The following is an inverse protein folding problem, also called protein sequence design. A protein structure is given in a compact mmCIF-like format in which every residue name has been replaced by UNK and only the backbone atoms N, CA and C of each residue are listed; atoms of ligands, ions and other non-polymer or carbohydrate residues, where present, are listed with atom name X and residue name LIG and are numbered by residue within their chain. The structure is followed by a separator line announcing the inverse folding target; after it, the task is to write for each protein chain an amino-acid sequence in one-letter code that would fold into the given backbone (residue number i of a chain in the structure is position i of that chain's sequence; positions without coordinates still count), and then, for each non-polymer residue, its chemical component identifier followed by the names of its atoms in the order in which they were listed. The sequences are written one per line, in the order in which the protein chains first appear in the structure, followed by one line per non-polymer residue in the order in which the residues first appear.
data_IF_418124590774
#
_entry.id   IF_418124590774
#
_cell.length_a   1.000
_cell.length_b   1.000
_cell.length_c   1.000
_cell.angle_alpha   90.00
_cell.angle_beta   90.00
_cell.angle_gamma   90.00
#
_symmetry.space_group_name_H-M   'P 1'
#
loop_
_entity.id
_entity.type
_entity.pdbx_description
1 polymer ?
#
# COMPACT_ATOMS: atom_id res chain seq x y z
N UNK A 1 2.90 -28.06 9.76
CA UNK A 1 2.59 -26.68 9.21
C UNK A 1 2.82 -26.55 7.71
N UNK A 2 1.79 -26.25 7.19
CA UNK A 2 1.86 -26.53 6.41
C UNK A 2 2.31 -25.25 5.67
N UNK A 3 3.43 -24.98 5.13
CA UNK A 3 4.22 -23.70 4.30
C UNK A 3 3.12 -23.02 3.73
N UNK A 4 2.36 -21.75 4.44
CA UNK A 4 1.86 -20.69 3.50
C UNK A 4 2.52 -20.15 2.38
N UNK A 5 2.06 -20.94 1.83
CA UNK A 5 2.40 -20.22 0.20
C UNK A 5 1.53 -18.99 -0.02
N UNK A 6 2.55 -17.75 -0.10
CA UNK A 6 2.12 -16.33 -0.23
C UNK A 6 1.55 -16.71 -1.79
N UNK A 7 0.59 -16.23 -2.30
CA UNK A 7 -0.31 -16.09 -3.41
C UNK A 7 1.02 -15.63 -3.89
N UNK A 8 1.40 -15.74 -5.43
CA UNK A 8 2.25 -15.33 -6.41
C UNK A 8 2.17 -13.99 -6.82
N UNK A 9 1.13 -13.42 -6.89
CA UNK A 9 0.20 -12.04 -6.93
C UNK A 9 0.54 -11.01 -6.29
N UNK A 10 0.00 -11.65 -5.12
CA UNK A 10 0.78 -10.95 -3.82
C UNK A 10 2.42 -10.72 -3.36
N UNK A 11 3.34 -11.81 -3.96
CA UNK A 11 4.62 -11.38 -3.76
C UNK A 11 4.34 -10.56 -5.01
N UNK A 12 4.30 -10.81 -6.10
CA UNK A 12 4.19 -9.74 -7.16
C UNK A 12 4.04 -8.27 -6.65
N UNK A 13 3.07 -8.11 -5.84
CA UNK A 13 2.84 -6.51 -5.46
C UNK A 13 3.80 -6.20 -4.67
N UNK A 14 3.75 -7.23 -3.96
CA UNK A 14 5.28 -6.43 -2.94
C UNK A 14 6.74 -6.66 -3.77
N UNK A 15 6.89 -6.73 -4.47
CA UNK A 15 7.98 -6.71 -5.44
C UNK A 15 8.30 -5.52 -6.43
N UNK A 16 7.22 -5.31 -6.24
CA UNK A 16 6.80 -4.05 -7.62
C UNK A 16 6.77 -2.97 -6.39
N UNK A 17 6.14 -2.87 -5.29
CA UNK A 17 6.08 -1.74 -4.23
C UNK A 17 7.02 -1.69 -3.44
N UNK A 18 8.08 -2.54 -3.39
CA UNK A 18 9.79 -2.10 -3.15
C UNK A 18 10.67 -1.73 -4.03
N UNK A 19 10.16 -2.19 -5.28
CA UNK A 19 10.89 -1.35 -6.31
C UNK A 19 10.76 0.36 -6.53
N UNK A 20 9.63 0.48 -6.41
CA UNK A 20 8.59 1.89 -6.13
C UNK A 20 9.13 3.09 -5.16
N UNK A 21 8.84 2.22 -4.30
CA UNK A 21 9.38 2.77 -3.19
C UNK A 21 11.33 3.08 -3.06
N UNK A 22 12.00 2.25 -3.44
CA UNK A 22 13.07 2.55 -3.80
C UNK A 22 13.53 3.89 -4.83
N UNK A 23 12.72 3.56 -5.75
CA UNK A 23 12.63 4.80 -6.40
C UNK A 23 12.27 6.24 -5.99
N UNK A 24 11.14 6.33 -5.34
CA UNK A 24 10.68 7.35 -4.62
C UNK A 24 12.10 8.06 -3.61
N UNK A 25 12.24 7.14 -2.83
CA UNK A 25 13.53 7.24 -2.00
C UNK A 25 14.59 8.26 -2.82
N UNK A 26 15.01 7.76 -3.95
CA UNK A 26 16.37 8.11 -4.87
C UNK A 26 15.88 8.98 -5.23
N UNK A 27 14.89 9.51 -5.63
CA UNK A 27 14.28 10.91 -6.60
C UNK A 27 13.93 11.94 -5.48
N UNK A 28 13.16 11.69 -3.97
CA UNK A 28 13.41 12.46 -2.80
C UNK A 28 15.12 12.91 -2.35
N UNK A 29 16.43 11.93 -2.69
CA UNK A 29 17.26 12.79 -2.55
C UNK A 29 17.65 13.24 -3.51
N UNK A 30 17.57 13.11 -5.28
CA UNK A 30 17.67 14.10 -6.58
C UNK A 30 17.30 15.21 -6.20
N UNK A 31 16.19 15.51 -6.06
CA UNK A 31 15.18 16.75 -5.65
C UNK A 31 15.87 17.48 -4.51
N UNK A 32 16.46 17.02 -3.51
CA UNK A 32 16.94 17.92 -2.31
C UNK A 32 18.42 18.22 -3.06
N UNK A 33 18.85 17.65 -3.60
CA UNK A 33 20.15 18.02 -4.31
C UNK A 33 20.43 18.59 -5.57
N UNK A 34 19.27 18.83 -6.42
CA UNK A 34 19.28 19.43 -7.30
C UNK A 34 18.20 20.86 -7.25
N UNK A 35 17.26 20.91 -6.21
CA UNK A 35 16.52 22.19 -6.12
C UNK A 35 16.29 22.16 -4.92
N UNK A 36 17.89 22.15 -3.91
CA UNK A 36 17.88 22.70 -2.69
C UNK A 36 16.52 22.70 -1.58
N UNK A 37 15.97 21.77 -1.62
CA UNK A 37 15.14 21.52 -0.83
C UNK A 37 15.61 20.84 0.58
N UNK A 38 14.69 21.63 0.96
CA UNK A 38 15.19 21.29 2.70
C UNK A 38 15.63 19.64 3.05
N UNK A 39 16.17 19.52 4.05
CA UNK A 39 17.07 18.39 3.99
C UNK A 39 15.80 17.79 5.01
N UNK A 40 15.01 18.47 6.04
CA UNK A 40 14.04 18.11 6.94
C UNK A 40 12.87 17.75 5.68
N UNK A 41 12.33 18.41 4.89
CA UNK A 41 11.52 17.94 4.24
C UNK A 41 11.39 16.45 3.34
N UNK A 42 12.79 16.28 2.77
CA UNK A 42 13.29 14.89 2.42
C UNK A 42 12.98 13.85 3.31
N UNK A 43 13.80 14.16 4.67
CA UNK A 43 13.65 13.06 5.77
C UNK A 43 12.03 12.91 5.82
N UNK A 44 11.57 13.97 6.38
CA UNK A 44 9.75 13.83 6.34
C UNK A 44 9.17 12.83 5.21
N UNK A 45 9.50 12.89 4.19
CA UNK A 45 8.58 12.52 3.13
C UNK A 45 9.44 10.91 3.09
N UNK A 46 10.83 10.21 3.18
CA UNK A 46 10.79 9.40 3.12
C UNK A 46 10.28 8.43 4.66
N UNK A 47 10.41 9.59 5.83
CA UNK A 47 9.49 8.53 7.03
C UNK A 47 8.32 8.36 6.60
N UNK A 48 7.47 8.86 5.88
CA UNK A 48 6.25 8.65 6.02
C UNK A 48 5.64 7.69 5.14
N UNK A 49 6.84 7.57 3.93
CA UNK A 49 6.89 6.49 2.70
C UNK A 49 7.03 4.92 3.99
N UNK A 50 7.62 5.20 4.72
CA UNK A 50 8.27 3.82 5.70
C UNK A 50 7.57 3.24 6.40
N UNK A 51 6.82 4.41 7.28
CA UNK A 51 5.99 4.34 8.30
C UNK A 51 4.79 3.60 7.76
N UNK A 52 4.10 4.15 6.71
CA UNK A 52 3.01 3.56 5.74
C UNK A 52 3.52 2.40 5.39
N UNK A 53 4.18 1.90 4.89
CA UNK A 53 4.60 0.97 4.29
C UNK A 53 4.96 -0.27 5.15
N UNK A 54 5.55 0.32 6.02
CA UNK A 54 5.72 -1.15 6.75
C UNK A 54 4.48 -1.21 7.85
N UNK A 55 2.98 -0.40 8.27
CA UNK A 55 2.29 -0.33 8.50
C UNK A 55 1.37 -1.38 7.58
N UNK A 56 1.40 -1.25 6.33
CA UNK A 56 0.38 -2.13 5.92
C UNK A 56 1.26 -3.75 5.22
N UNK A 57 2.45 -3.48 5.27
CA UNK A 57 3.16 -4.92 5.67
C UNK A 57 3.07 -5.48 6.90
N UNK A 58 2.82 -5.13 8.06
CA UNK A 58 2.20 -5.67 9.20
C UNK A 58 0.75 -5.95 9.56
N UNK A 59 -0.09 -5.29 8.58
CA UNK A 59 -1.05 -5.50 8.39
C UNK A 59 -1.33 -6.89 7.75
N UNK A 60 -1.00 -6.47 6.43
CA UNK A 60 -0.31 -8.24 5.88
C UNK A 60 -0.18 -9.69 6.86
N UNK A 61 0.54 -8.85 7.41
CA UNK A 61 1.00 -9.93 8.51
C UNK A 61 0.22 -10.86 9.21
N UNK A 62 -0.91 -10.04 9.65
CA UNK A 62 -1.39 -9.67 10.77
C UNK A 62 -3.15 -9.71 10.47
N UNK A 63 -3.72 -10.54 9.20
CA UNK A 63 -4.71 -9.90 8.39
C UNK A 63 -6.17 -10.43 9.51
N UNK A 64 -5.87 -10.72 10.60
CA UNK A 64 -7.34 -10.80 11.34
C UNK A 64 -7.56 -9.46 12.02
N UNK A 65 -6.33 -8.62 12.35
CA UNK A 65 -6.58 -7.54 12.88
C UNK A 65 -7.23 -6.42 11.93
N UNK A 66 -6.62 -6.82 10.66
CA UNK A 66 -7.36 -6.20 9.52
C UNK A 66 -9.62 -6.20 9.74
N UNK A 67 -9.60 -7.35 9.95
CA UNK A 67 -11.26 -7.63 9.83
C UNK A 67 -11.57 -7.67 11.17
N UNK A 68 -11.13 -7.53 12.06
CA UNK A 68 -11.58 -7.79 13.39
C UNK A 68 -11.76 -9.25 13.75
N UNK A 69 -11.36 -9.68 12.96
CA UNK A 69 -11.98 -11.61 13.29
C UNK A 69 -11.01 -12.56 14.51
N UNK A 70 -11.35 -13.84 14.72
CA UNK A 70 -10.30 -14.54 15.58
C UNK A 70 -9.49 -15.42 14.38
N UNK A 71 -8.72 -15.35 14.89
CA UNK A 71 -7.92 -17.23 13.86
C UNK A 71 -8.44 -17.94 13.19
N UNK A 72 -9.31 -18.68 14.27
CA UNK A 72 -9.83 -19.87 13.53
C UNK A 72 -10.95 -19.47 12.05
N UNK A 73 -12.08 -18.35 12.04
CA UNK A 73 -12.79 -17.76 11.24
C UNK A 73 -11.56 -16.89 10.14
N UNK A 74 -11.03 -16.62 10.24
CA UNK A 74 -9.57 -15.43 9.49
C UNK A 74 -8.64 -16.76 8.55
N UNK A 75 -9.52 -17.73 7.88
CA UNK A 75 -8.64 -18.27 7.34
C UNK A 75 -8.85 -18.64 5.66
N UNK A 76 -8.10 -19.73 4.85
CA UNK A 76 -8.32 -19.98 3.99
C UNK A 76 -8.92 -18.30 2.91
N UNK A 77 -9.98 -18.40 2.06
CA UNK A 77 -10.23 -17.31 1.26
C UNK A 77 -10.32 -16.13 2.01
N UNK A 78 -11.18 -15.80 3.06
CA UNK A 78 -11.01 -14.85 3.94
C UNK A 78 -9.44 -14.11 3.62
N UNK A 79 -8.37 -15.00 4.56
CA UNK A 79 -7.26 -14.19 4.95
C UNK A 79 -6.74 -14.08 3.75
N UNK A 80 -6.64 -14.63 2.12
CA UNK A 80 -6.13 -14.79 0.94
C UNK A 80 -6.59 -13.35 0.68
N UNK A 81 -8.06 -12.54 0.42
CA UNK A 81 -8.64 -11.61 0.13
C UNK A 81 -8.08 -10.25 1.07
N UNK A 82 -7.61 -10.85 2.11
CA UNK A 82 -7.34 -9.76 3.29
C UNK A 82 -6.18 -9.26 2.79
N UNK A 83 -5.18 -9.81 2.43
CA UNK A 83 -4.06 -9.83 2.30
C UNK A 83 -3.82 -9.36 1.03
N UNK A 84 -4.80 -9.94 -0.24
CA UNK A 84 -4.46 -9.36 -1.42
C UNK A 84 -4.86 -7.69 -1.42
N UNK A 85 -6.37 -7.28 -0.50
CA UNK A 85 -6.46 -6.16 -0.23
C UNK A 85 -5.18 -5.13 0.01
N UNK A 86 -4.75 -5.60 1.55
CA UNK A 86 -3.30 -4.69 1.86
C UNK A 86 -2.69 -4.64 1.38
N UNK A 87 -2.15 -5.43 0.44
CA UNK A 87 -0.79 -5.58 -0.39
C UNK A 87 -1.29 -4.22 -1.95
N UNK A 88 -3.04 -4.52 -2.43
CA UNK A 88 -3.31 -3.91 -3.76
C UNK A 88 -2.69 -2.10 -3.20
N UNK A 89 -3.85 -1.89 -2.01
CA UNK A 89 -3.50 -0.67 -1.53
C UNK A 89 -2.62 -0.05 -1.04
N UNK A 90 -1.20 -0.86 -0.64
CA UNK A 90 0.21 -0.22 -0.28
C UNK A 90 0.55 0.23 -1.46
N UNK A 91 0.46 -0.77 -2.81
CA UNK A 91 0.73 -0.91 -4.17
C UNK A 91 0.28 0.54 -4.73
N UNK A 92 -1.34 0.82 -4.42
CA UNK A 92 -1.97 1.97 -5.20
C UNK A 92 -0.98 3.06 -4.42
N UNK A 93 -0.80 2.64 -3.17
CA UNK A 93 0.03 4.30 -2.23
C UNK A 93 1.36 4.38 -2.95
N UNK A 94 2.53 3.52 -2.55
CA UNK A 94 3.82 3.78 -3.35
C UNK A 94 3.11 4.06 -4.65
N UNK A 95 2.90 3.66 -5.41
CA UNK A 95 2.98 4.65 -7.06
C UNK A 95 2.23 6.09 -6.93
N UNK A 96 1.47 6.10 -5.86
CA UNK A 96 1.03 7.42 -6.38
C UNK A 96 2.39 8.42 -6.06
N UNK A 97 3.23 7.85 -4.45
CA UNK A 97 3.61 8.64 -3.90
C UNK A 97 4.93 8.82 -5.44
N UNK A 98 5.35 7.63 -5.85
CA UNK A 98 6.37 7.91 -6.83
C UNK A 98 5.92 8.61 -7.95
N UNK A 99 4.45 8.81 -8.63
CA UNK A 99 4.15 9.13 -9.12
C UNK A 99 4.24 11.31 -9.41
N UNK A 100 3.69 11.57 -7.66
CA UNK A 100 3.90 12.64 -7.85
C UNK A 100 5.62 13.00 -7.62
N UNK A 101 6.29 12.64 -7.03
CA UNK A 101 7.62 12.79 -7.11
C UNK A 101 8.30 12.77 -8.57
N UNK A 102 7.77 12.16 -9.31
CA UNK A 102 8.11 12.23 -10.83
C UNK A 102 7.69 13.52 -11.63
N UNK A 103 6.85 13.65 -11.10
CA UNK A 103 6.05 15.22 -11.61
C UNK A 103 6.63 15.94 -11.22
N UNK A 104 6.83 16.53 -9.76
CA UNK A 104 7.42 17.47 -9.10
C UNK A 104 8.88 17.38 -9.82
N UNK A 105 9.44 16.50 -10.03
CA UNK A 105 11.23 16.42 -10.79
C UNK A 105 11.19 16.33 -12.00
N UNK A 106 10.13 16.74 -13.41
CA UNK A 106 9.67 17.25 -14.13
C UNK A 106 9.05 18.75 -14.17
N UNK A 107 8.87 19.32 -12.99
CA UNK A 107 8.62 20.34 -12.70
C UNK A 107 6.79 20.59 -13.02
N UNK A 108 6.21 19.45 -13.09
CA UNK A 108 4.73 19.56 -13.07
C UNK A 108 4.19 19.90 -11.67
N UNK A 109 3.41 20.90 -11.70
CA UNK A 109 2.20 20.70 -10.24
C UNK A 109 1.44 19.63 -10.25
N UNK A 110 1.53 18.59 -9.55
CA UNK A 110 0.20 18.38 -9.50
C UNK A 110 -0.76 18.90 -8.56
N UNK A 111 -2.38 18.89 -9.07
CA UNK A 111 -3.59 19.56 -8.16
C UNK A 111 -3.96 18.35 -7.52
N UNK A 112 -4.23 19.42 -6.10
CA UNK A 112 -5.32 18.34 -5.05
C UNK A 112 -5.90 17.24 -5.72
N UNK A 113 -6.80 17.77 -6.71
CA UNK A 113 -7.98 16.66 -7.01
C UNK A 113 -7.06 15.55 -7.06
N UNK A 114 -5.70 15.15 -7.07
CA UNK A 114 -4.72 13.97 -7.56
C UNK A 114 -5.10 13.21 -6.11
N UNK A 115 -4.62 13.91 -5.16
CA UNK A 115 -4.94 13.02 -3.75
C UNK A 115 -6.29 12.46 -3.60
N UNK A 116 -7.64 13.67 -3.98
CA UNK A 116 -9.25 13.17 -3.71
C UNK A 116 -9.04 11.22 -4.96
N UNK A 117 -8.16 11.65 -5.59
CA UNK A 117 -8.74 10.64 -6.59
C UNK A 117 -8.11 8.77 -6.00
N UNK A 118 -6.77 8.66 -5.52
CA UNK A 118 -5.73 8.59 -5.25
C UNK A 118 -6.68 7.91 -3.64
N UNK A 119 -7.16 8.69 -2.63
CA UNK A 119 -8.16 8.05 -1.71
C UNK A 119 -9.37 7.30 -1.48
N UNK A 120 -9.86 7.82 -2.82
CA UNK A 120 -10.96 7.37 -3.49
C UNK A 120 -10.78 5.87 -4.08
N UNK A 121 -9.42 5.49 -4.73
CA UNK A 121 -9.16 4.64 -5.53
C UNK A 121 -9.01 3.75 -4.23
N UNK A 122 -8.30 3.90 -3.28
CA UNK A 122 -8.16 2.95 -2.09
C UNK A 122 -9.22 2.75 -1.39
N UNK A 123 -10.15 3.18 -1.38
CA UNK A 123 -11.23 3.51 -0.67
C UNK A 123 -12.42 2.14 -1.81
N UNK A 124 -12.50 2.53 -2.62
CA UNK A 124 -13.22 1.44 -3.57
C UNK A 124 -12.41 0.25 -3.36
N UNK A 125 -10.91 -0.05 -3.41
CA UNK A 125 -10.25 -1.29 -3.48
C UNK A 125 -10.59 -1.70 -1.86
N UNK A 126 -10.66 -1.05 -0.77
CA UNK A 126 -10.94 -1.58 0.42
C UNK A 126 -12.52 -2.08 -0.05
N UNK A 127 -13.68 -1.42 0.11
CA UNK A 127 -14.63 -1.46 0.27
C UNK A 127 -15.21 -3.20 -0.96
N UNK A 128 -14.39 -2.65 -1.80
CA UNK A 128 -14.94 -4.27 -3.11
C UNK A 128 -14.05 -5.67 -2.17
N UNK A 129 -13.01 -5.67 -1.36
CA UNK A 129 -12.48 -6.66 -1.30
C UNK A 129 -13.22 -6.96 -0.05
N UNK A 130 -13.89 -5.96 1.02
CA UNK A 130 -14.41 -6.29 2.66
C UNK A 130 -15.83 -7.02 2.16
N UNK A 131 -16.45 -6.09 0.85
CA UNK A 131 -18.00 -6.60 0.75
C UNK A 131 -18.14 -8.21 0.49
N UNK A 132 -16.68 -8.74 -0.52
CA UNK A 132 -16.57 -10.39 -1.22
C UNK A 132 -16.14 -10.88 0.52
N UNK A 133 -15.44 -10.67 1.69
CA UNK A 133 -15.31 -11.30 2.43
C UNK A 133 -16.30 -11.23 3.54
N UNK A 134 -17.04 -10.22 3.75
CA UNK A 134 -18.56 -10.41 4.64
C UNK A 134 -19.39 -11.32 3.81
N UNK A 135 -19.20 -10.92 2.22
CA UNK A 135 -20.30 -12.17 1.66
C UNK A 135 -19.87 -13.92 1.84
N UNK A 136 -18.27 -14.00 1.88
CA UNK A 136 -18.09 -15.41 2.25
C UNK A 136 -18.05 -15.72 4.02
N UNK A 137 -17.74 -15.01 4.39
CA UNK A 137 -18.63 -15.17 6.08
C UNK A 137 -20.04 -15.36 6.48
N UNK A 138 -21.13 -14.51 5.63
CA UNK A 138 -22.32 -15.12 5.90
C UNK A 138 -22.67 -16.28 5.26
N UNK A 139 -21.95 -17.00 4.63
CA UNK A 139 -22.18 -18.21 3.71
C UNK A 139 -21.78 -19.50 4.48
N UNK A 140 -20.49 -19.20 5.89
CA UNK A 140 -19.95 -19.90 6.62
C UNK A 140 -21.25 -20.16 7.62
N UNK A 141 -22.02 -19.37 7.98
CA UNK A 141 -23.00 -19.20 8.69
C UNK A 141 -24.20 -19.61 8.49
#
# INVERSE_FOLDING_TARGET
MKKNHLSTETLVFEIISAIAALFYMGLQVYYGIVYGAGAVRIVMNVLILILVYMGLTVLAIYPERVNGLSREVCTGAIRKYTIRMVELIKLVFVLSLLFTSICDALGYRVDAAYSLIVMGLILVVAVVFEVKIIKILRKLK
#
